data_IF_385666645766
#
_entry.id   IF_385666645766
#
_cell.length_a   1.000
_cell.length_b   1.000
_cell.length_c   1.000
_cell.angle_alpha   90.00
_cell.angle_beta   90.00
_cell.angle_gamma   90.00
#
_symmetry.space_group_name_H-M   'P 1'
#
loop_
_entity.id
_entity.type
_entity.pdbx_description
1 polymer ?
#
# COMPACT_ATOMS: atom_id res chain seq x y z
N UNK A 1 -22.35 -3.10 17.95
CA UNK A 1 -20.88 -3.96 18.11
C UNK A 1 -21.20 -4.53 19.94
N UNK A 2 -21.37 -5.87 20.11
CA UNK A 2 -20.88 -6.24 20.98
C UNK A 2 -19.95 -6.99 20.82
N UNK A 3 -18.64 -6.82 21.94
CA UNK A 3 -17.30 -7.28 21.53
C UNK A 3 -15.88 -6.51 21.53
N UNK A 4 -15.95 -5.53 21.20
CA UNK A 4 -15.02 -4.38 21.11
C UNK A 4 -14.11 -3.88 22.06
N UNK A 5 -13.10 -4.79 22.07
CA UNK A 5 -12.32 -4.04 23.54
C UNK A 5 -12.02 -2.56 23.76
N UNK A 6 -11.41 -1.90 22.77
CA UNK A 6 -11.91 -0.41 22.76
C UNK A 6 -12.86 0.37 22.74
N UNK A 7 -13.17 1.31 23.00
CA UNK A 7 -14.26 1.94 23.37
C UNK A 7 -14.45 2.88 22.00
N UNK A 8 -13.30 3.17 21.37
CA UNK A 8 -12.96 4.07 20.15
C UNK A 8 -13.91 3.37 18.61
N UNK A 9 -13.34 2.19 19.28
CA UNK A 9 -14.04 1.13 17.67
C UNK A 9 -15.86 0.70 18.69
N UNK A 10 -16.32 1.00 19.35
CA UNK A 10 -17.18 0.94 20.18
C UNK A 10 -18.21 1.74 20.48
N UNK A 11 -18.22 2.65 21.58
CA UNK A 11 -18.97 3.21 22.09
C UNK A 11 -19.27 4.44 21.24
N UNK A 12 -17.46 5.08 21.26
CA UNK A 12 -17.55 6.34 20.66
C UNK A 12 -17.55 5.90 18.78
N UNK A 13 -17.30 4.85 18.56
CA UNK A 13 -17.38 4.42 17.15
C UNK A 13 -18.11 5.80 16.12
N UNK A 14 -19.44 6.17 16.44
CA UNK A 14 -20.03 6.97 15.66
C UNK A 14 -19.68 8.62 15.64
N UNK A 15 -18.65 8.64 16.80
CA UNK A 15 -18.04 10.30 16.73
C UNK A 15 -16.99 10.14 16.03
N UNK A 16 -16.31 9.27 15.87
CA UNK A 16 -14.68 9.00 15.39
C UNK A 16 -14.65 8.15 13.90
N UNK A 17 -15.63 7.19 13.24
CA UNK A 17 -15.91 6.67 12.30
C UNK A 17 -15.07 7.28 10.86
N UNK A 18 -14.99 8.24 11.06
CA UNK A 18 -14.90 8.71 9.65
C UNK A 18 -12.67 8.94 10.31
N UNK A 19 -12.26 8.68 10.96
CA UNK A 19 -10.67 8.39 11.24
C UNK A 19 -10.30 7.09 10.87
N UNK A 20 -11.27 6.03 10.85
CA UNK A 20 -10.58 4.86 10.02
C UNK A 20 -10.37 4.93 8.32
N UNK A 21 -10.65 5.84 8.28
CA UNK A 21 -10.15 6.36 6.72
C UNK A 21 -8.60 6.48 6.98
N UNK A 22 -8.04 7.39 8.07
CA UNK A 22 -6.60 8.06 8.03
C UNK A 22 -5.60 6.75 9.18
N UNK A 23 -6.28 6.29 10.29
CA UNK A 23 -5.88 5.58 11.28
C UNK A 23 -6.62 3.94 11.52
N UNK A 24 -6.36 3.56 10.67
CA UNK A 24 -6.51 2.24 10.32
C UNK A 24 -5.53 1.25 9.85
N UNK A 25 -5.79 -0.39 10.00
CA UNK A 25 -4.67 -0.76 9.33
C UNK A 25 -4.90 -1.12 7.78
N UNK A 26 -5.71 -0.98 7.00
CA UNK A 26 -6.28 -0.88 5.89
C UNK A 26 -5.68 0.50 5.69
N UNK A 27 -6.12 1.71 6.08
CA UNK A 27 -5.32 2.85 5.63
C UNK A 27 -3.65 2.99 5.94
N UNK A 28 -3.59 2.28 6.89
CA UNK A 28 -1.67 2.46 6.92
C UNK A 28 -1.43 1.57 5.64
N UNK A 29 -1.97 0.56 5.41
CA UNK A 29 -1.26 -0.14 4.11
C UNK A 29 -1.64 0.78 3.10
N UNK A 30 -3.22 1.17 2.60
CA UNK A 30 -3.11 1.97 1.50
C UNK A 30 -2.31 3.20 1.13
N UNK A 31 -1.47 3.96 2.47
CA UNK A 31 -0.69 4.97 2.40
C UNK A 31 0.95 4.28 1.83
N UNK A 32 0.87 2.84 2.38
CA UNK A 32 1.84 2.43 2.29
C UNK A 32 2.39 2.01 0.77
N UNK A 33 1.09 1.75 0.52
CA UNK A 33 1.11 1.00 -1.09
C UNK A 33 1.13 2.58 -2.04
N UNK A 34 0.69 3.52 -1.50
CA UNK A 34 0.86 5.18 -2.35
C UNK A 34 2.39 5.31 -1.97
N UNK A 35 3.17 5.59 -0.93
CA UNK A 35 4.63 5.54 -0.78
C UNK A 35 5.46 4.61 -1.98
N UNK A 36 5.24 3.50 -2.25
CA UNK A 36 6.12 2.74 -2.46
C UNK A 36 5.62 2.89 -4.24
N UNK A 37 4.40 3.10 -4.60
CA UNK A 37 4.20 3.30 -6.00
C UNK A 37 4.60 4.90 -6.78
N UNK A 38 4.36 5.85 -5.83
CA UNK A 38 5.11 7.39 -5.95
C UNK A 38 6.77 7.24 -6.21
N UNK A 39 7.50 6.21 -5.10
CA UNK A 39 8.68 5.75 -5.37
C UNK A 39 9.06 5.39 -6.76
N UNK A 40 8.49 4.47 -6.94
CA UNK A 40 8.17 3.10 -8.38
C UNK A 40 8.35 4.32 -9.59
N UNK A 41 7.54 4.94 -9.65
CA UNK A 41 6.96 6.21 -10.79
C UNK A 41 8.82 7.11 -10.99
N UNK A 42 8.83 7.62 -10.01
CA UNK A 42 10.55 8.29 -9.67
C UNK A 42 11.51 7.32 -10.45
N UNK A 43 11.69 6.02 -9.97
CA UNK A 43 13.00 5.35 -10.48
C UNK A 43 12.91 4.67 -11.20
N UNK A 44 11.34 4.33 -12.10
CA UNK A 44 11.23 3.85 -13.17
C UNK A 44 11.23 4.74 -14.44
N UNK A 45 11.28 6.24 -14.03
CA UNK A 45 11.04 7.33 -15.38
C UNK A 45 13.04 7.90 -15.36
N UNK A 46 13.35 7.30 -14.44
CA UNK A 46 15.21 7.03 -14.52
C UNK A 46 15.38 6.05 -15.37
N UNK A 47 14.85 5.51 -14.91
CA UNK A 47 15.82 3.92 -15.49
C UNK A 47 15.22 3.50 -16.40
N UNK A 48 13.94 3.99 -17.39
CA UNK A 48 13.40 3.65 -18.66
C UNK A 48 12.19 4.47 -18.83
N UNK A 49 12.70 5.67 -19.55
CA UNK A 49 11.17 6.69 -19.26
C UNK A 49 10.40 6.00 -20.40
N UNK A 50 10.26 5.07 -21.05
CA UNK A 50 9.45 4.85 -22.31
C UNK A 50 8.59 3.97 -21.40
N UNK A 51 9.03 3.12 -20.30
CA UNK A 51 7.66 2.30 -19.79
C UNK A 51 6.99 3.01 -18.59
N UNK A 52 7.03 4.62 -18.22
CA UNK A 52 6.86 5.69 -17.26
C UNK A 52 5.87 5.55 -17.30
N UNK A 53 5.03 6.08 -18.53
CA UNK A 53 3.47 6.35 -19.13
C UNK A 53 2.81 5.61 -18.45
N UNK A 54 2.77 3.83 -19.15
CA UNK A 54 2.27 2.98 -18.76
C UNK A 54 2.21 1.73 -17.43
N UNK A 55 3.17 2.27 -16.71
CA UNK A 55 3.47 1.79 -15.39
C UNK A 55 2.69 2.92 -14.56
N UNK A 56 2.75 4.39 -14.54
CA UNK A 56 1.88 5.44 -14.21
C UNK A 56 0.52 5.25 -13.74
N UNK A 57 -0.28 4.69 -14.91
CA UNK A 57 -1.11 4.28 -15.12
C UNK A 57 -1.86 3.06 -14.84
N UNK A 58 -1.21 2.28 -14.61
CA UNK A 58 -1.47 1.00 -14.19
C UNK A 58 -1.05 1.23 -12.25
N UNK A 59 0.03 1.83 -11.74
CA UNK A 59 0.20 2.38 -10.62
C UNK A 59 -1.43 3.32 -9.71
N UNK A 60 -1.73 4.09 -11.09
CA UNK A 60 -2.86 4.70 -10.75
C UNK A 60 -4.23 3.92 -10.78
N UNK A 61 -4.41 2.66 -11.07
CA UNK A 61 -5.35 1.92 -10.93
C UNK A 61 -5.45 1.19 -10.01
N UNK A 62 -4.42 0.72 -9.45
CA UNK A 62 -4.06 0.08 -8.51
C UNK A 62 -4.04 0.99 -7.12
N UNK A 63 -3.71 1.88 -6.71
CA UNK A 63 -3.95 2.56 -6.03
C UNK A 63 -5.53 3.34 -5.95
N UNK A 64 -6.16 3.69 -6.57
CA UNK A 64 -7.64 3.84 -6.74
C UNK A 64 -8.61 2.77 -6.25
N UNK A 65 -7.89 1.79 -6.54
CA UNK A 65 -8.82 -0.11 -6.46
C UNK A 65 -8.58 -0.33 -5.41
N UNK A 66 -7.49 0.18 -4.39
CA UNK A 66 -7.28 -0.66 -3.31
C UNK A 66 -8.52 -0.60 -2.38
N UNK A 67 -8.60 -1.40 -1.92
CA UNK A 67 -10.15 -1.91 -0.95
C UNK A 67 -9.82 -2.82 0.16
N UNK A 68 -10.90 -3.09 0.37
CA UNK A 68 -10.98 -4.76 1.68
C UNK A 68 -10.39 -5.91 1.21
N UNK A 69 -10.99 -6.03 -0.63
CA UNK A 69 -10.34 -7.15 -0.84
C UNK A 69 -8.60 -7.39 -1.30
N UNK A 70 -8.37 -6.07 -1.71
CA UNK A 70 -6.95 -5.80 -1.86
C UNK A 70 -5.90 -6.04 -0.52
N UNK A 71 -6.84 -5.72 1.24
CA UNK A 71 -6.04 -5.30 2.37
C UNK A 71 -6.08 -6.94 2.67
N UNK A 72 -7.02 -7.71 2.31
CA UNK A 72 -7.22 -8.85 2.74
C UNK A 72 -5.91 -10.13 1.98
N UNK A 73 -5.99 -9.42 0.66
CA UNK A 73 -4.36 -10.22 -0.39
C UNK A 73 -3.35 -9.48 0.70
N UNK A 74 -2.99 -8.54 0.55
CA UNK A 74 -2.17 -7.91 1.68
C UNK A 74 -1.71 -8.98 3.07
N UNK A 75 -2.73 -9.51 4.00
CA UNK A 75 -3.36 -10.40 5.02
C UNK A 75 -2.31 -11.32 4.66
N UNK A 76 -3.16 -11.54 3.57
CA UNK A 76 -2.79 -12.91 3.44
C UNK A 76 -0.74 -13.58 2.89
N UNK A 77 -0.72 -12.47 2.32
CA UNK A 77 0.67 -12.25 1.57
C UNK A 77 1.52 -11.56 2.97
N UNK A 78 1.06 -11.37 4.22
CA UNK A 78 1.66 -10.90 5.34
C UNK A 78 1.42 -12.06 6.20
N UNK A 79 0.71 -13.02 6.64
CA UNK A 79 0.45 -14.47 7.14
C UNK A 79 2.12 -15.22 6.89
N UNK A 80 2.64 -14.91 5.28
CA UNK A 80 3.75 -15.76 4.90
C UNK A 80 4.91 -15.26 5.06
N UNK A 81 4.80 -14.07 5.47
CA UNK A 81 5.84 -12.95 5.44
C UNK A 81 6.13 -12.72 7.10
N UNK A 82 5.03 -12.76 7.67
CA UNK A 82 5.25 -11.99 9.01
C UNK A 82 5.76 -10.24 8.85
N UNK A 83 5.60 -9.93 8.05
CA UNK A 83 6.41 -8.42 7.69
C UNK A 83 5.35 -7.91 6.83
N UNK A 84 5.00 -6.47 7.32
CA UNK A 84 4.04 -5.90 6.90
C UNK A 84 4.27 -5.14 5.57
N UNK A 85 5.63 -4.40 5.52
CA UNK A 85 5.95 -3.64 4.31
C UNK A 85 6.34 -4.33 3.41
N UNK A 86 7.26 -5.85 3.44
CA UNK A 86 7.48 -6.25 2.70
C UNK A 86 5.98 -7.47 1.99
N UNK A 87 4.56 -7.32 2.08
CA UNK A 87 3.85 -7.91 2.42
C UNK A 87 3.25 -6.85 1.08
N UNK A 88 3.49 -5.37 1.39
CA UNK A 88 2.63 -4.48 0.25
C UNK A 88 3.57 -4.46 -1.02
N UNK A 89 5.13 -4.73 -0.60
CA UNK A 89 5.77 -4.55 -1.96
C UNK A 89 5.49 -6.15 -2.78
N UNK A 90 5.35 -7.33 -1.93
CA UNK A 90 5.17 -8.46 -2.99
C UNK A 90 3.68 -8.22 -3.16
N UNK A 91 2.30 -7.85 -2.76
CA UNK A 91 1.55 -7.61 -3.37
C UNK A 91 1.52 -6.34 -4.96
N UNK A 92 1.99 -5.56 -4.48
CA UNK A 92 2.54 -4.99 -5.88
C UNK A 92 3.21 -5.26 -6.94
N UNK A 93 4.01 -5.94 -6.44
CA UNK A 93 5.24 -6.80 -7.51
C UNK A 93 4.17 -7.66 -8.03
N UNK A 94 2.61 -8.49 -7.58
CA UNK A 94 2.06 -9.46 -8.13
C UNK A 94 1.20 -8.43 -8.98
N UNK A 95 0.59 -7.42 -8.64
CA UNK A 95 -0.12 -7.01 -9.48
C UNK A 95 0.31 -6.18 -10.58
N UNK A 96 1.91 -5.45 -10.61
CA UNK A 96 2.75 -5.15 -12.10
C UNK A 96 2.83 -6.74 -12.64
N UNK A 97 3.27 -7.68 -12.78
CA UNK A 97 3.17 -9.08 -12.66
C UNK A 97 2.21 -9.35 -14.16
N UNK A 98 1.21 -9.23 -13.04
CA UNK A 98 0.13 -9.39 -14.00
C UNK A 98 -0.71 -8.85 -15.02
N UNK A 99 -0.34 -7.36 -14.99
CA UNK A 99 -0.43 -6.60 -16.34
C UNK A 99 0.95 -6.34 -17.18
N UNK A 100 1.35 -7.65 -17.11
CA UNK A 100 2.71 -7.61 -18.12
C UNK A 100 3.82 -6.84 -17.57
N UNK A 101 4.07 -5.68 -16.38
CA UNK A 101 5.28 -5.05 -15.80
C UNK A 101 6.26 -5.44 -15.32
N UNK A 102 6.16 -7.07 -15.45
CA UNK A 102 7.23 -7.12 -14.57
C UNK A 102 8.83 -6.88 -14.59
N UNK A 103 9.18 -6.05 -15.67
CA UNK A 103 10.69 -5.39 -15.69
C UNK A 103 10.17 -3.95 -14.53
N UNK A 104 9.34 -3.40 -14.61
CA UNK A 104 9.15 -2.54 -13.00
C UNK A 104 9.06 -2.66 -11.89
N UNK A 105 8.35 -4.20 -11.61
CA UNK A 105 8.02 -4.92 -10.75
C UNK A 105 9.21 -5.23 -10.19
N UNK A 106 10.45 -5.37 -10.59
CA UNK A 106 11.58 -5.68 -9.84
C UNK A 106 12.25 -4.50 -10.04
N UNK A 107 12.08 -3.57 -9.47
CA UNK A 107 12.21 -1.80 -8.81
C UNK A 107 11.69 -1.67 -7.88
N UNK A 108 10.85 -2.84 -7.54
CA UNK A 108 9.75 -2.39 -6.47
C UNK A 108 10.41 -2.10 -5.30
N UNK A 109 10.72 -1.24 -4.04
CA UNK A 109 11.65 -0.99 -3.29
C UNK A 109 12.84 -1.43 -3.45
N UNK A 110 13.57 -0.87 -4.42
CA UNK A 110 14.79 -0.86 -4.82
C UNK A 110 15.59 0.50 -3.63
N UNK A 111 16.81 -0.10 -3.13
CA UNK A 111 17.09 0.82 -2.41
C UNK A 111 16.57 1.41 -1.46
N UNK A 112 15.52 1.27 -0.48
CA UNK A 112 14.65 1.59 0.83
C UNK A 112 14.49 0.51 1.93
N UNK A 113 14.68 1.36 3.09
CA UNK A 113 14.22 0.17 4.05
C UNK A 113 12.65 0.27 4.32
N UNK A 114 12.31 -0.44 4.93
CA UNK A 114 10.86 -0.43 5.63
C UNK A 114 10.72 0.79 6.36
N UNK A 115 11.53 1.53 7.02
CA UNK A 115 11.30 2.74 7.55
C UNK A 115 10.69 3.90 6.89
N UNK A 116 11.78 3.71 5.28
CA UNK A 116 11.27 5.12 4.58
C UNK A 116 9.90 5.06 4.01
N UNK A 117 9.15 3.34 4.11
CA UNK A 117 8.06 3.43 3.72
C UNK A 117 7.43 4.16 5.21
N UNK A 118 7.01 3.31 5.93
CA UNK A 118 6.47 3.60 7.44
C UNK A 118 6.36 5.06 7.73
N UNK A 119 7.54 6.30 7.64
CA UNK A 119 7.82 7.37 7.87
C UNK A 119 6.94 8.47 7.06
N UNK A 120 7.04 8.11 6.02
CA UNK A 120 6.08 8.66 5.03
C UNK A 120 4.31 8.56 4.99
N UNK A 121 4.42 7.42 5.02
CA UNK A 121 2.92 6.66 4.80
C UNK A 121 2.28 7.06 6.48
N UNK A 122 2.72 7.32 7.53
CA UNK A 122 2.37 7.78 9.08
C UNK A 122 1.93 9.17 8.74
N UNK A 123 3.11 9.93 8.03
CA UNK A 123 3.69 11.56 7.94
C UNK A 123 2.46 11.67 6.75
N UNK A 124 1.69 11.23 5.91
CA UNK A 124 0.53 11.15 5.49
C UNK A 124 -1.02 11.31 5.52
N UNK A 125 -0.85 10.14 6.89
CA UNK A 125 -2.31 9.73 7.66
C UNK A 125 -2.35 10.93 8.89
N UNK A 126 -1.13 11.82 9.38
CA UNK A 126 -1.24 12.57 10.08
C UNK A 126 -2.04 13.92 9.49
#
# INVERSE_FOLDING_TARGET
MRGAVSPVDGRYRPLVSELSSYFSEEALMRYRLLVEAEYLKLVAARANPQLAGRLGEALDVIISGFGLEEAEAVKAIEAETRHDVEAIVRFLRQRLEGVGLGEAARLVHVGLTSEDVNNLAYSLAL
#
